data_IF_728782142128
#
_entry.id   IF_728782142128
#
_cell.length_a   1.000
_cell.length_b   1.000
_cell.length_c   1.000
_cell.angle_alpha   90.00
_cell.angle_beta   90.00
_cell.angle_gamma   90.00
#
_symmetry.space_group_name_H-M   'P 1'
#
loop_
_entity.id
_entity.type
_entity.pdbx_description
1 polymer ?
#
# COMPACT_ATOMS: atom_id res chain seq x y z
N UNK A 1 -20.77 27.04 -12.46
CA UNK A 1 -19.33 25.84 -11.47
C UNK A 1 -17.88 27.30 -12.02
N UNK A 2 -18.06 27.81 -10.83
CA UNK A 2 -16.53 28.62 -11.13
C UNK A 2 -15.72 27.82 -10.56
N UNK A 3 -14.34 27.98 -11.59
CA UNK A 3 -12.64 27.18 -11.52
C UNK A 3 -11.89 27.48 -10.11
N UNK A 4 -12.29 26.26 -9.46
CA UNK A 4 -11.38 26.44 -8.24
C UNK A 4 -9.93 26.74 -8.85
N UNK A 5 -9.30 28.06 -8.11
CA UNK A 5 -7.94 28.63 -8.68
C UNK A 5 -6.93 27.07 -8.08
N UNK A 6 -6.31 27.34 -8.33
CA UNK A 6 -5.04 26.00 -8.56
C UNK A 6 -4.40 26.06 -7.13
N UNK A 7 -3.75 27.29 -6.63
CA UNK A 7 -3.82 27.60 -5.22
C UNK A 7 -4.37 26.61 -4.34
N UNK A 8 -6.23 26.69 -4.46
CA UNK A 8 -6.31 25.94 -3.80
C UNK A 8 -6.35 23.99 -3.79
N UNK A 9 -6.23 23.69 -4.89
CA UNK A 9 -5.70 22.17 -5.06
C UNK A 9 -4.64 21.97 -4.45
N UNK A 10 -3.62 22.70 -4.74
CA UNK A 10 -2.52 22.82 -3.89
C UNK A 10 -2.60 22.41 -1.98
N UNK A 11 -3.14 23.40 -1.85
CA UNK A 11 -3.67 23.72 -0.58
C UNK A 11 -4.22 22.34 0.18
N UNK A 12 -5.37 21.98 -0.63
CA UNK A 12 -5.82 20.23 -0.61
C UNK A 12 -5.13 19.24 -0.64
N UNK A 13 -4.35 19.34 -1.35
CA UNK A 13 -3.42 18.04 -1.12
C UNK A 13 -2.18 18.11 -0.26
N UNK A 14 -1.60 19.64 0.06
CA UNK A 14 -0.30 19.42 1.12
C UNK A 14 -1.62 19.46 2.78
N UNK A 15 -2.92 19.95 3.23
CA UNK A 15 -3.33 19.50 4.12
C UNK A 15 -4.31 18.61 4.44
N UNK A 16 -4.22 17.78 3.20
CA UNK A 16 -5.19 16.38 3.45
C UNK A 16 -4.90 15.41 4.48
N UNK A 17 -5.71 14.81 5.55
CA UNK A 17 -5.31 14.37 6.71
C UNK A 17 -5.12 12.77 6.29
N UNK A 18 -4.53 12.55 5.18
CA UNK A 18 -4.11 11.11 4.90
C UNK A 18 -2.84 11.45 3.81
N UNK A 19 -2.08 10.31 3.67
CA UNK A 19 -0.57 10.80 3.37
C UNK A 19 -1.17 10.60 1.57
N UNK A 20 -0.58 11.47 1.16
CA UNK A 20 -0.81 11.30 -0.85
C UNK A 20 0.72 11.18 -1.24
N UNK A 21 0.52 10.59 -2.32
CA UNK A 21 1.88 10.69 -2.96
C UNK A 21 1.25 11.03 -4.63
N UNK A 22 1.65 11.92 -5.33
CA UNK A 22 1.76 12.06 -7.16
C UNK A 22 3.18 11.37 -7.40
N UNK A 23 2.89 10.73 -8.26
CA UNK A 23 3.67 9.95 -8.77
C UNK A 23 3.89 9.60 -10.74
N UNK A 24 4.42 8.98 -11.59
CA UNK A 24 4.57 9.29 -12.82
C UNK A 24 5.15 7.55 -13.08
N UNK A 25 3.74 6.96 -13.78
CA UNK A 25 3.90 5.64 -14.15
C UNK A 25 3.82 5.21 -15.69
N UNK A 26 4.18 6.31 -16.48
CA UNK A 26 4.97 6.39 -17.81
C UNK A 26 5.41 5.40 -18.41
N UNK A 27 6.88 5.17 -17.35
CA UNK A 27 8.08 3.84 -17.49
C UNK A 27 7.36 2.81 -17.39
N UNK A 28 6.43 2.62 -16.05
CA UNK A 28 5.53 1.47 -15.97
C UNK A 28 4.84 0.87 -16.62
N UNK A 29 3.98 1.61 -17.59
CA UNK A 29 3.20 1.62 -18.75
C UNK A 29 4.17 0.51 -20.15
N UNK A 30 5.07 1.64 -20.24
CA UNK A 30 5.64 1.18 -21.37
C UNK A 30 6.65 -0.45 -20.98
N UNK A 31 6.93 -0.33 -19.84
CA UNK A 31 7.61 -1.71 -19.00
C UNK A 31 6.57 -3.24 -19.26
N UNK A 32 5.28 -2.56 -19.22
CA UNK A 32 4.16 -3.58 -18.98
C UNK A 32 4.11 -4.08 -21.32
N UNK A 33 3.84 -3.00 -21.63
CA UNK A 33 3.82 -3.04 -22.89
C UNK A 33 5.06 -3.70 -23.62
N UNK A 34 6.40 -3.89 -23.15
CA UNK A 34 7.41 -4.91 -23.69
C UNK A 34 7.08 -5.92 -23.04
N UNK A 35 6.80 -6.24 -21.11
CA UNK A 35 5.92 -7.63 -21.22
C UNK A 35 5.12 -8.30 -22.25
N UNK A 36 4.16 -7.45 -22.30
CA UNK A 36 3.59 -7.83 -23.16
C UNK A 36 3.93 -8.82 -24.62
N UNK A 37 4.64 -7.68 -25.57
CA UNK A 37 5.21 -7.89 -26.75
C UNK A 37 6.18 -9.15 -26.53
N UNK A 38 6.68 -9.21 -25.62
CA UNK A 38 7.52 -10.28 -25.21
C UNK A 38 6.92 -11.87 -25.06
N UNK A 39 5.31 -11.38 -24.97
CA UNK A 39 4.51 -12.94 -25.04
C UNK A 39 4.16 -13.27 -23.27
N UNK A 40 3.98 -12.47 -22.73
CA UNK A 40 3.85 -12.65 -21.32
C UNK A 40 2.00 -12.61 -20.99
N UNK A 41 1.54 -13.40 -21.26
CA UNK A 41 -0.27 -13.20 -21.22
C UNK A 41 -0.28 -12.99 -19.42
N UNK A 42 -0.03 -13.78 -18.90
CA UNK A 42 -0.42 -14.18 -17.44
C UNK A 42 1.02 -13.63 -16.58
N UNK A 43 0.94 -12.58 -15.99
CA UNK A 43 1.64 -11.19 -15.42
C UNK A 43 2.28 -12.10 -13.77
N UNK A 44 0.97 -12.90 -13.14
CA UNK A 44 1.38 -12.93 -11.80
C UNK A 44 2.30 -14.12 -11.50
N UNK A 45 2.16 -15.29 -12.18
CA UNK A 45 3.56 -16.41 -12.52
C UNK A 45 4.59 -16.00 -13.35
N UNK A 46 4.49 -15.39 -14.10
CA UNK A 46 5.75 -14.49 -14.65
C UNK A 46 6.40 -13.66 -13.86
N UNK A 47 6.08 -12.88 -12.85
CA UNK A 47 6.59 -11.96 -11.29
C UNK A 47 7.33 -12.89 -10.59
N UNK A 48 6.23 -13.94 -9.91
CA UNK A 48 6.85 -15.14 -9.29
C UNK A 48 8.25 -15.51 -9.85
N UNK A 49 8.73 -16.07 -11.29
CA UNK A 49 9.27 -16.64 -11.60
C UNK A 49 10.42 -15.68 -11.95
N UNK A 50 10.34 -14.75 -11.99
CA UNK A 50 11.36 -13.49 -12.24
C UNK A 50 10.84 -12.57 -11.47
N UNK A 51 11.87 -12.15 -10.08
CA UNK A 51 11.68 -11.36 -9.02
C UNK A 51 12.40 -9.91 -9.48
N UNK A 52 13.51 -10.17 -10.49
CA UNK A 52 13.69 -9.02 -10.73
C UNK A 52 12.83 -8.06 -11.76
N UNK A 53 11.40 -8.63 -12.63
CA UNK A 53 10.71 -7.55 -12.37
C UNK A 53 9.86 -6.92 -11.93
N UNK A 54 9.88 -7.46 -10.53
CA UNK A 54 9.04 -6.75 -9.62
C UNK A 54 9.98 -5.07 -9.00
N UNK A 55 11.42 -5.31 -9.23
CA UNK A 55 12.42 -4.39 -8.81
C UNK A 55 12.10 -3.83 -10.07
N UNK A 56 12.52 -4.10 -11.33
CA UNK A 56 12.08 -3.30 -12.10
C UNK A 56 11.19 -2.72 -12.42
N UNK A 57 9.92 -2.76 -12.18
CA UNK A 57 8.52 -2.20 -12.02
C UNK A 57 8.77 -0.83 -11.08
N UNK A 58 9.11 -1.18 -9.75
CA UNK A 58 8.96 -0.33 -8.48
C UNK A 58 10.30 0.71 -9.14
N UNK A 59 11.67 0.64 -9.48
CA UNK A 59 12.23 1.20 -10.39
C UNK A 59 12.08 1.77 -11.28
N UNK A 60 11.06 2.06 -12.29
CA UNK A 60 10.01 2.41 -12.98
C UNK A 60 9.41 3.21 -12.78
N UNK A 61 8.22 3.47 -10.96
CA UNK A 61 8.03 4.85 -10.46
C UNK A 61 8.71 6.08 -10.15
N UNK A 62 8.49 6.93 -10.99
CA UNK A 62 8.85 8.37 -10.58
C UNK A 62 7.86 9.15 -9.43
N UNK A 63 8.91 9.27 -8.25
CA UNK A 63 7.85 10.74 -7.07
C UNK A 63 7.76 11.83 -7.91
N UNK A 64 6.90 12.28 -7.92
CA UNK A 64 6.81 13.78 -7.97
C UNK A 64 6.25 15.07 -6.97
N UNK A 65 5.64 14.44 -6.36
CA UNK A 65 5.16 15.22 -5.12
C UNK A 65 4.69 14.20 -3.75
N UNK A 66 5.23 14.52 -2.79
CA UNK A 66 4.38 13.86 -1.55
C UNK A 66 3.81 15.06 -0.65
N UNK A 67 3.00 15.14 0.18
CA UNK A 67 2.27 15.94 0.82
C UNK A 67 2.68 15.75 2.20
N UNK A 68 2.70 17.10 3.22
CA UNK A 68 2.92 17.00 4.49
C UNK A 68 2.60 15.54 5.43
N UNK A 69 1.75 15.32 5.15
CA UNK A 69 0.95 13.90 5.81
C UNK A 69 2.05 12.86 5.48
N UNK A 70 1.91 12.71 4.12
CA UNK A 70 3.33 11.85 4.04
C UNK A 70 4.93 11.84 5.17
N UNK A 71 5.49 13.06 4.72
CA UNK A 71 6.62 12.99 5.81
C UNK A 71 6.04 13.00 7.08
N UNK A 72 5.21 13.39 7.58
CA UNK A 72 5.40 12.74 9.29
C UNK A 72 5.15 11.62 9.35
N UNK A 73 4.20 10.82 8.44
CA UNK A 73 3.88 9.16 8.70
C UNK A 73 5.44 8.63 8.47
N UNK A 74 6.07 8.96 7.88
CA UNK A 74 7.25 8.32 7.28
C UNK A 74 8.42 9.17 7.81
N UNK A 75 8.68 9.70 8.99
CA UNK A 75 9.71 10.58 9.90
C UNK A 75 10.50 11.61 9.02
N UNK A 76 10.50 12.00 7.73
CA UNK A 76 11.01 12.36 6.45
C UNK A 76 10.94 13.78 7.27
N UNK A 77 12.23 14.44 6.77
CA UNK A 77 12.94 16.01 7.54
C UNK A 77 11.80 16.70 6.11
N UNK A 78 11.93 15.96 4.80
CA UNK A 78 11.86 16.69 3.55
C UNK A 78 11.31 15.45 2.34
N UNK A 79 10.93 15.72 1.31
CA UNK A 79 10.58 14.85 -0.07
C UNK A 79 11.80 14.49 -0.41
N UNK A 80 13.06 15.38 -1.30
CA UNK A 80 14.22 14.69 -1.22
C UNK A 80 14.92 13.55 -0.77
N UNK A 81 14.53 13.76 0.75
CA UNK A 81 15.09 12.09 1.91
C UNK A 81 14.57 11.50 1.82
N UNK A 82 13.16 11.40 1.90
CA UNK A 82 12.35 10.41 1.59
C UNK A 82 12.76 9.66 -0.29
N UNK A 83 12.35 10.49 -0.91
CA UNK A 83 13.23 9.90 -1.94
C UNK A 83 14.60 9.25 -2.16
N UNK A 84 15.57 9.47 -1.38
CA UNK A 84 16.51 9.22 -1.17
C UNK A 84 16.57 7.98 -0.38
N UNK A 85 16.11 7.49 0.33
CA UNK A 85 15.68 6.69 1.29
C UNK A 85 14.37 5.45 0.97
N UNK A 86 13.71 5.64 -0.38
CA UNK A 86 12.97 4.98 -0.74
C UNK A 86 13.15 3.16 -0.17
N UNK A 87 14.09 3.26 -0.65
CA UNK A 87 14.63 1.44 -0.37
C UNK A 87 14.82 0.89 1.03
N UNK A 88 14.94 1.71 2.52
CA UNK A 88 14.43 1.85 3.51
C UNK A 88 13.01 1.74 3.89
N UNK A 89 12.30 2.54 3.04
CA UNK A 89 10.56 2.42 3.02
C UNK A 89 10.06 1.45 2.83
N UNK A 90 10.62 0.61 1.59
CA UNK A 90 9.88 -0.41 0.66
C UNK A 90 11.21 -1.77 0.84
N UNK A 91 10.81 -2.61 1.95
CA UNK A 91 11.74 -3.38 1.84
C UNK A 91 11.33 -4.78 1.44
N UNK A 92 11.46 -6.01 1.89
CA UNK A 92 11.65 -7.36 1.26
C UNK A 92 10.25 -8.17 1.26
N UNK A 93 8.94 -7.52 2.50
CA UNK A 93 7.87 -7.73 2.99
C UNK A 93 7.12 -7.25 1.91
N UNK A 94 7.28 -6.72 1.37
CA UNK A 94 6.36 -5.64 -0.48
C UNK A 94 6.17 -6.63 -1.57
N UNK A 95 7.11 -7.68 -1.58
CA UNK A 95 7.01 -8.61 -2.79
C UNK A 95 5.63 -8.86 -3.15
N UNK A 96 5.18 -9.62 -2.03
CA UNK A 96 3.62 -9.95 -2.73
C UNK A 96 2.41 -8.79 -3.01
N UNK A 97 2.59 -7.77 -2.02
CA UNK A 97 1.73 -6.65 -2.44
C UNK A 97 2.18 -5.88 -3.47
N UNK A 98 3.39 -6.02 -4.14
CA UNK A 98 3.84 -5.29 -5.40
C UNK A 98 3.38 -6.26 -6.48
N UNK A 99 3.31 -7.50 -6.39
CA UNK A 99 2.58 -8.75 -7.46
C UNK A 99 1.01 -7.97 -7.52
N UNK A 100 -0.07 -8.34 -6.32
CA UNK A 100 -0.94 -8.00 -6.50
C UNK A 100 -1.38 -6.62 -7.00
N UNK A 101 -0.07 -5.57 -6.53
CA UNK A 101 -0.58 -4.17 -7.05
C UNK A 101 -0.31 -4.18 -9.25
N UNK A 102 0.44 -5.18 -9.39
CA UNK A 102 1.00 -5.24 -10.97
C UNK A 102 -0.07 -5.86 -11.64
N UNK A 103 -1.00 -7.12 -11.23
CA UNK A 103 -2.04 -7.41 -11.68
C UNK A 103 -3.16 -7.03 -11.49
N UNK A 104 -3.60 -5.97 -10.92
CA UNK A 104 -4.51 -5.08 -10.73
C UNK A 104 -4.22 -3.74 -12.05
N UNK A 105 -3.24 -3.27 -12.21
CA UNK A 105 -2.79 -2.48 -13.07
C UNK A 105 -2.78 -2.97 -14.57
N UNK A 106 -2.07 -4.46 -14.66
CA UNK A 106 -1.96 -4.90 -16.16
C UNK A 106 -3.06 -5.75 -16.64
N UNK A 107 -4.24 -5.83 -15.87
CA UNK A 107 -5.84 -6.04 -16.20
C UNK A 107 -6.47 -4.85 -17.12
N UNK A 108 -6.10 -3.73 -16.21
CA UNK A 108 -6.40 -2.52 -16.97
C UNK A 108 -7.18 -1.83 -16.26
N UNK A 109 -7.54 -2.23 -14.81
CA UNK A 109 -7.66 -1.43 -13.93
C UNK A 109 -6.98 0.23 -13.81
N UNK A 110 -7.34 1.20 -13.54
CA UNK A 110 -7.16 2.64 -13.08
C UNK A 110 -7.09 2.62 -12.39
N UNK A 111 -7.33 1.90 -10.93
CA UNK A 111 -7.33 1.93 -9.36
C UNK A 111 -6.59 0.63 -9.24
N UNK A 112 -6.29 1.00 -7.94
CA UNK A 112 -5.32 -0.50 -7.35
C UNK A 112 -5.71 -0.19 -5.75
N UNK A 113 -5.92 -1.69 -5.32
CA UNK A 113 -6.06 -1.09 -3.59
C UNK A 113 -4.67 -2.10 -2.75
N UNK A 114 -4.31 -2.12 -1.87
CA UNK A 114 -3.96 -3.56 -1.13
C UNK A 114 -3.52 -3.05 0.05
N UNK A 115 -2.72 -4.08 0.83
CA UNK A 115 -2.64 -3.71 2.51
C UNK A 115 -0.85 -4.30 2.35
N UNK A 116 -0.08 -3.76 2.91
CA UNK A 116 1.03 -4.18 2.74
C UNK A 116 2.15 -3.49 4.49
N UNK A 117 3.64 -3.76 4.65
CA UNK A 117 4.17 -3.12 5.40
C UNK A 117 5.25 -2.34 5.13
N UNK A 118 5.17 -1.42 5.60
CA UNK A 118 6.51 -0.06 5.21
C UNK A 118 7.65 -0.18 6.61
N UNK A 119 8.24 1.13 5.98
CA UNK A 119 9.00 1.09 7.04
C UNK A 119 9.13 2.33 6.61
N UNK A 120 9.04 3.29 8.58
CA UNK A 120 9.19 4.87 8.48
C UNK A 120 10.91 4.73 8.64
N UNK A 121 11.34 6.28 8.50
CA UNK A 121 12.70 6.59 8.22
C UNK A 121 13.47 6.54 9.77
N UNK A 122 12.40 6.16 10.80
CA UNK A 122 12.62 6.02 12.33
C UNK A 122 12.74 5.21 13.12
N UNK A 123 12.91 3.84 11.72
CA UNK A 123 12.70 2.60 12.36
C UNK A 123 11.21 1.64 12.12
N UNK A 124 9.93 2.58 12.72
CA UNK A 124 8.75 2.38 13.03
C UNK A 124 8.14 1.58 11.74
N UNK A 125 7.81 0.04 12.44
CA UNK A 125 6.75 -0.63 11.23
C UNK A 125 5.63 -0.15 10.88
N UNK A 126 5.24 0.33 9.98
CA UNK A 126 4.31 0.71 9.21
C UNK A 126 2.92 -0.61 8.79
N UNK A 127 1.87 -1.06 9.23
CA UNK A 127 1.08 -1.52 8.66
C UNK A 127 0.06 -0.78 7.71
N UNK A 128 0.40 -0.61 6.18
CA UNK A 128 -0.43 0.60 5.86
C UNK A 128 -1.41 -0.49 4.76
N UNK A 129 -2.74 0.62 4.58
CA UNK A 129 -3.13 0.51 3.29
C UNK A 129 -3.15 1.17 2.11
N UNK A 130 -2.76 0.91 0.93
CA UNK A 130 -2.15 1.79 -0.28
C UNK A 130 -3.67 2.00 -1.30
N UNK A 131 -4.17 2.76 -1.77
CA UNK A 131 -4.83 3.15 -3.15
C UNK A 131 -4.43 3.75 -4.15
N UNK A 132 -4.55 3.05 -5.40
CA UNK A 132 -3.24 3.61 -6.14
C UNK A 132 -4.51 4.30 -7.38
N UNK A 133 -4.90 5.47 -7.43
CA UNK A 133 -5.59 5.62 -8.80
C UNK A 133 -4.64 6.92 -10.42
N UNK A 134 -4.98 6.17 -11.30
CA UNK A 134 -4.62 6.94 -12.28
C UNK A 134 -5.50 8.03 -12.52
N UNK A 135 -4.95 9.52 -12.82
CA UNK A 135 -5.87 10.25 -12.68
C UNK A 135 -6.69 10.74 -14.06
N UNK A 136 -7.99 11.22 -14.31
CA UNK A 136 -8.89 11.28 -15.19
C UNK A 136 -8.04 12.39 -15.89
N UNK A 137 -7.73 11.90 -17.57
CA UNK A 137 -7.12 12.39 -18.71
C UNK A 137 -6.25 11.68 -18.45
N UNK A 138 -5.08 11.10 -17.88
CA UNK A 138 -4.04 10.40 -17.72
C UNK A 138 -3.96 9.13 -17.77
N UNK A 139 -5.14 8.32 -18.11
CA UNK A 139 -5.35 6.93 -18.50
C UNK A 139 -4.62 6.41 -19.93
N UNK A 140 -4.40 7.08 -20.85
CA UNK A 140 -3.40 7.26 -22.18
C UNK A 140 -1.93 6.96 -21.60
N UNK A 141 -1.64 7.94 -20.89
CA UNK A 141 0.48 7.86 -20.54
C UNK A 141 0.18 7.95 -19.10
N UNK A 142 -0.44 7.34 -18.26
CA UNK A 142 -0.14 7.02 -16.44
C UNK A 142 0.86 8.23 -16.25
N UNK A 143 0.77 9.42 -16.68
CA UNK A 143 2.04 10.31 -16.02
C UNK A 143 2.11 11.01 -14.75
N UNK A 144 -0.06 10.31 -14.34
CA UNK A 144 -0.47 10.91 -13.12
C UNK A 144 -1.08 9.88 -12.39
N UNK A 145 -0.26 9.51 -11.27
CA UNK A 145 -1.10 8.68 -10.65
C UNK A 145 -1.00 8.68 -8.70
N UNK A 146 -2.40 9.02 -8.34
CA UNK A 146 -2.95 9.60 -6.78
C UNK A 146 -2.59 8.31 -6.34
N UNK A 147 -1.39 8.23 -5.25
CA UNK A 147 -1.67 7.05 -4.27
C UNK A 147 -1.94 7.82 -2.94
N UNK A 148 -3.06 6.93 -2.40
CA UNK A 148 -3.33 7.22 -0.83
C UNK A 148 -2.36 5.78 0.35
N UNK A 149 -1.92 6.45 0.97
CA UNK A 149 -1.75 5.60 2.35
C UNK A 149 -2.55 5.93 3.69
N UNK A 150 -2.99 4.63 4.40
CA UNK A 150 -3.77 4.71 5.55
C UNK A 150 -2.87 4.33 6.27
N UNK A 151 -2.27 4.42 7.78
CA UNK A 151 -1.93 3.58 8.68
C UNK A 151 -3.00 2.69 9.50
N UNK A 152 -2.91 1.82 9.27
CA UNK A 152 -3.66 0.89 9.93
C UNK A 152 -3.15 -0.30 10.90
N UNK A 153 -1.64 0.24 11.68
CA UNK A 153 -0.81 -0.42 12.25
C UNK A 153 -1.45 -0.98 13.63
N UNK A 154 -2.46 -0.19 14.57
CA UNK A 154 -3.37 -0.17 15.34
C UNK A 154 -4.21 -0.83 15.22
N UNK A 155 -5.04 -1.19 14.31
CA UNK A 155 -6.24 -1.86 13.76
C UNK A 155 -5.42 -3.01 13.63
N UNK A 156 -4.28 -3.19 12.89
CA UNK A 156 -4.35 -4.49 12.66
C UNK A 156 -3.57 -5.29 14.00
N UNK A 157 -3.05 -4.59 14.96
CA UNK A 157 -2.04 -4.92 15.92
C UNK A 157 -3.20 -5.18 17.12
N UNK A 158 -4.39 -4.67 17.04
CA UNK A 158 -5.83 -4.91 17.87
C UNK A 158 -6.59 -6.36 17.34
N UNK A 159 -6.72 -6.11 16.09
CA UNK A 159 -7.03 -7.78 15.55
C UNK A 159 -6.35 -8.94 15.93
N UNK A 160 -4.92 -8.89 15.88
CA UNK A 160 -4.16 -9.94 15.95
C UNK A 160 -4.14 -10.43 17.32
N UNK A 161 -4.20 -9.06 18.68
CA UNK A 161 -4.59 -9.35 19.66
C UNK A 161 -5.81 -10.56 20.33
N UNK A 162 -6.64 -9.78 19.59
CA UNK A 162 -8.03 -10.35 19.86
C UNK A 162 -8.05 -12.34 19.69
N UNK A 163 -7.70 -11.87 18.10
CA UNK A 163 -7.10 -13.63 17.44
C UNK A 163 -6.54 -14.54 18.47
N UNK A 164 -5.38 -14.11 18.82
CA UNK A 164 -4.66 -14.19 19.78
C UNK A 164 -5.39 -14.91 21.14
N UNK A 165 -6.24 -14.19 22.06
CA UNK A 165 -6.86 -14.39 22.81
C UNK A 165 -8.10 -15.32 23.20
N UNK A 166 -8.61 -15.11 21.48
CA UNK A 166 -9.77 -16.07 21.10
C UNK A 166 -8.97 -17.68 21.12
N UNK A 167 -8.10 -17.52 20.07
CA UNK A 167 -7.41 -18.59 20.00
C UNK A 167 -6.92 -19.51 21.30
N UNK A 168 -6.55 -18.33 22.29
CA UNK A 168 -5.97 -19.04 23.74
C UNK A 168 -7.22 -19.23 24.59
N UNK A 169 -7.94 -18.54 24.47
CA UNK A 169 -9.41 -19.14 25.58
C UNK A 169 -10.02 -20.66 25.01
N UNK A 170 -10.00 -20.76 23.53
CA UNK A 170 -10.11 -22.16 22.90
C UNK A 170 -9.48 -23.17 23.16
N UNK A 171 -8.12 -23.20 23.07
CA UNK A 171 -7.25 -24.03 23.87
C UNK A 171 -6.94 -24.31 25.29
N UNK A 172 -7.90 -23.37 26.17
CA UNK A 172 -7.97 -23.82 27.34
C UNK A 172 -9.11 -24.76 27.09
N UNK A 173 -10.58 -24.50 26.92
CA UNK A 173 -11.10 -25.10 27.40
C UNK A 173 -11.33 -26.43 26.19
N UNK A 174 -10.63 -26.76 25.11
CA UNK A 174 -10.37 -27.83 24.16
C UNK A 174 -8.84 -28.97 24.99
N UNK A 175 -8.21 -28.51 25.42
CA UNK A 175 -6.94 -29.00 26.44
C UNK A 175 -7.33 -29.19 27.63
N UNK A 176 -8.52 -28.72 28.41
CA UNK A 176 -8.36 -28.52 29.99
C UNK A 176 -8.58 -30.36 30.51
N UNK A 177 -7.65 -30.41 31.65
CA UNK A 177 -7.77 -31.74 31.68
C UNK A 177 -8.79 -32.05 32.79
N UNK A 178 -9.57 -31.22 32.78
CA UNK A 178 -10.57 -30.84 34.31
C UNK A 178 -12.17 -30.40 33.07
N UNK A 179 -12.91 -30.93 33.47
CA UNK A 179 -14.67 -30.65 33.16
C UNK A 179 -14.53 -29.01 32.95
N UNK A 180 -14.66 -28.09 31.85
CA UNK A 180 -15.00 -27.05 32.48
C UNK A 180 -16.34 -26.42 31.38
N UNK A 181 -17.38 -25.87 32.69
CA UNK A 181 -18.57 -25.43 32.10
C UNK A 181 -18.60 -23.92 32.14
N UNK A 182 -19.33 -23.40 31.26
CA UNK A 182 -19.36 -21.83 31.15
C UNK A 182 -21.45 -21.62 31.63
N UNK A 183 -21.65 -21.03 32.43
CA UNK A 183 -22.93 -20.72 32.44
C UNK A 183 -23.28 -19.19 32.42
N UNK A 184 -24.63 -18.63 31.52
CA UNK A 184 -24.91 -17.30 31.48
C UNK A 184 -25.94 -16.78 32.88
N UNK A 185 -25.38 -16.42 33.43
CA UNK A 185 -26.83 -15.45 33.99
C UNK A 185 -27.16 -14.39 34.37
N UNK A 186 -27.20 -13.80 32.83
CA UNK A 186 -27.65 -12.50 32.67
C UNK A 186 -29.20 -12.45 32.74
N UNK A 187 -29.63 -13.28 33.06
CA UNK A 187 -30.79 -13.69 32.70
C UNK A 187 -31.72 -13.57 34.51
N UNK A 188 -30.90 -13.52 35.46
CA UNK A 188 -31.90 -13.18 36.40
C UNK A 188 -32.06 -11.77 36.84
#
# INVERSE_FOLDING_TARGET
>A
MLPVPSTDFEHMFELAPVSLWLEDYSAVRRLFEQWRAAGVVDVVPHLRRHPECVRAYGASIRLLRVNRRTLELFAAPDQATLEASLDQVFRGDMFESAIAEIAQLWDGVPEYANQTVNYALDGRRLDVRIRGRILPGYEGCWSRVLVSLEDVTERVQARLRLERSEKYARGLFEHSPVSLWVEDFSAV
#
